data_IF_370868458199
#
_entry.id   IF_370868458199
#
_cell.length_a   1.000
_cell.length_b   1.000
_cell.length_c   1.000
_cell.angle_alpha   90.00
_cell.angle_beta   90.00
_cell.angle_gamma   90.00
#
_symmetry.space_group_name_H-M   'P 1'
#
loop_
_entity.id
_entity.type
_entity.pdbx_description
1 polymer ?
#
# COMPACT_ATOMS: atom_id res chain seq x y z
N UNK A 1 -16.25 18.72 -15.39
CA UNK A 1 -17.22 19.71 -14.57
C UNK A 1 -18.69 20.75 -15.37
N UNK A 2 -18.21 21.36 -15.91
CA UNK A 2 -19.17 21.90 -16.90
C UNK A 2 -19.70 21.56 -18.44
N UNK A 3 -20.59 20.97 -19.35
CA UNK A 3 -20.00 20.28 -20.18
C UNK A 3 -20.70 21.02 -21.31
N UNK A 4 -21.16 21.73 -21.35
CA UNK A 4 -20.96 23.26 -22.63
C UNK A 4 -20.75 24.25 -22.41
N UNK A 5 -20.57 25.37 -23.12
CA UNK A 5 -20.35 26.66 -23.18
C UNK A 5 -21.67 27.49 -22.16
N UNK A 6 -22.76 27.21 -22.96
CA UNK A 6 -24.03 27.92 -21.87
C UNK A 6 -24.75 28.51 -20.59
N UNK A 7 -24.11 26.42 -20.24
CA UNK A 7 -23.84 26.01 -18.60
C UNK A 7 -22.98 26.80 -18.11
N UNK A 8 -21.46 26.98 -18.36
CA UNK A 8 -20.18 27.88 -18.33
C UNK A 8 -20.50 28.82 -17.76
N UNK A 9 -21.50 29.76 -19.20
CA UNK A 9 -21.53 31.18 -19.06
C UNK A 9 -22.59 31.60 -17.64
N UNK A 10 -23.46 30.85 -17.76
CA UNK A 10 -24.10 30.96 -16.09
C UNK A 10 -23.38 30.64 -15.20
N UNK A 11 -23.12 29.69 -15.08
CA UNK A 11 -22.00 29.33 -13.48
C UNK A 11 -21.29 30.92 -13.34
N UNK A 12 -20.54 31.36 -14.40
CA UNK A 12 -19.42 32.60 -14.19
C UNK A 12 -20.31 34.13 -13.88
N UNK A 13 -21.84 33.57 -14.17
CA UNK A 13 -22.80 34.86 -14.16
C UNK A 13 -23.28 35.30 -12.51
N UNK A 14 -23.17 33.54 -11.98
CA UNK A 14 -22.93 33.03 -10.60
C UNK A 14 -22.24 33.70 -9.31
N UNK A 15 -20.45 33.97 -10.18
CA UNK A 15 -19.24 34.30 -9.36
C UNK A 15 -18.73 32.75 -8.83
N UNK A 16 -17.55 33.13 -8.69
CA UNK A 16 -16.25 32.18 -7.87
C UNK A 16 -16.79 31.38 -6.62
N UNK A 17 -16.86 30.19 -6.64
CA UNK A 17 -17.28 29.28 -5.81
C UNK A 17 -16.26 28.09 -5.30
N UNK A 18 -16.52 27.50 -4.91
CA UNK A 18 -15.84 26.02 -4.52
C UNK A 18 -15.42 25.19 -6.13
N UNK A 19 -15.70 25.51 -7.13
CA UNK A 19 -15.45 24.53 -8.50
C UNK A 19 -15.34 25.15 -9.55
N UNK A 20 -15.27 26.52 -9.49
CA UNK A 20 -14.83 27.84 -10.37
C UNK A 20 -14.09 29.07 -9.77
N UNK A 21 -13.12 29.18 -10.44
CA UNK A 21 -12.28 30.54 -10.38
C UNK A 21 -12.01 31.09 -12.19
N UNK A 22 -12.05 32.49 -11.76
CA UNK A 22 -11.96 33.29 -12.98
C UNK A 22 -10.63 34.28 -12.77
N UNK A 23 -10.15 34.08 -13.71
CA UNK A 23 -8.89 34.77 -14.09
C UNK A 23 -8.78 35.74 -15.28
N UNK A 24 -8.71 37.22 -15.38
CA UNK A 24 -8.09 38.25 -16.23
C UNK A 24 -6.97 37.86 -16.69
N UNK A 25 -5.99 37.91 -18.16
CA UNK A 25 -4.86 37.48 -18.92
C UNK A 25 -4.32 38.87 -19.01
N UNK A 26 -3.25 39.08 -18.34
CA UNK A 26 -2.70 40.61 -19.11
C UNK A 26 -1.17 40.19 -19.59
N UNK A 27 -0.85 40.50 -20.32
CA UNK A 27 0.62 40.40 -21.15
C UNK A 27 1.32 41.71 -21.00
N UNK A 28 2.99 41.24 -20.76
CA UNK A 28 4.08 42.31 -21.50
C UNK A 28 4.57 41.83 -22.16
N UNK A 29 4.77 42.36 -23.86
CA UNK A 29 5.66 41.72 -24.80
C UNK A 29 4.98 40.37 -25.58
N UNK A 30 5.83 39.21 -24.89
CA UNK A 30 5.50 37.68 -25.24
C UNK A 30 5.66 37.11 -23.94
N UNK A 31 5.00 37.81 -22.71
CA UNK A 31 4.74 37.26 -21.71
C UNK A 31 3.60 37.24 -21.08
N UNK A 32 3.15 36.12 -20.35
CA UNK A 32 1.96 36.65 -19.21
C UNK A 32 2.52 36.76 -17.89
N UNK A 33 1.65 38.26 -17.87
CA UNK A 33 1.81 39.08 -16.34
C UNK A 33 0.76 38.67 -15.56
N UNK A 34 -0.32 38.32 -15.98
CA UNK A 34 -1.54 38.21 -14.70
C UNK A 34 -2.30 37.05 -15.75
N UNK A 35 -2.78 35.84 -14.74
CA UNK A 35 -2.71 35.58 -13.30
C UNK A 35 -0.79 35.32 -12.85
N UNK A 36 -0.75 35.90 -12.11
CA UNK A 36 0.82 35.78 -11.57
C UNK A 36 1.19 33.98 -11.25
N UNK A 37 2.43 34.01 -12.16
CA UNK A 37 2.43 32.13 -11.94
C UNK A 37 2.35 31.33 -10.44
N UNK A 38 2.74 31.91 -9.51
CA UNK A 38 3.05 30.70 -8.31
C UNK A 38 1.19 31.27 -7.81
N UNK A 39 0.49 32.17 -7.95
CA UNK A 39 -1.05 32.09 -7.48
C UNK A 39 -1.82 31.30 -8.09
N UNK A 40 -1.36 31.74 -9.65
CA UNK A 40 -2.40 30.53 -10.56
C UNK A 40 -1.97 29.06 -9.92
N UNK A 41 -0.80 28.53 -10.13
CA UNK A 41 -0.28 26.98 -9.72
C UNK A 41 -1.39 27.07 -8.21
N UNK A 42 -1.06 27.63 -7.04
CA UNK A 42 -2.02 27.60 -5.71
C UNK A 42 -2.83 26.91 -5.93
N UNK A 43 -3.77 27.73 -7.08
CA UNK A 43 -5.16 27.98 -7.18
C UNK A 43 -5.36 26.53 -7.88
N UNK A 44 -4.71 25.84 -8.96
CA UNK A 44 -5.03 24.56 -9.70
C UNK A 44 -4.31 23.16 -8.63
N UNK A 45 -3.29 23.78 -7.80
CA UNK A 45 -3.38 22.44 -6.63
C UNK A 45 -4.44 22.54 -5.55
N UNK A 46 -5.13 23.33 -5.29
CA UNK A 46 -6.22 23.66 -4.51
C UNK A 46 -7.46 23.12 -4.96
N UNK A 47 -7.62 23.11 -6.34
CA UNK A 47 -8.42 21.88 -6.97
C UNK A 47 -8.52 20.94 -7.13
N UNK A 48 -6.51 20.46 -7.41
CA UNK A 48 -6.76 18.90 -7.30
C UNK A 48 -6.69 18.42 -5.62
N UNK A 49 -6.01 19.48 -4.87
CA UNK A 49 -5.98 19.03 -3.70
C UNK A 49 -7.59 18.86 -2.75
N UNK A 50 -8.48 19.07 -3.27
CA UNK A 50 -10.14 19.03 -3.14
C UNK A 50 -11.09 18.37 -4.04
N UNK A 51 -12.57 18.80 -4.33
CA UNK A 51 -13.10 18.29 -5.54
C UNK A 51 -12.92 18.69 -6.86
N UNK A 52 -11.64 19.12 -6.85
CA UNK A 52 -11.44 19.09 -8.88
C UNK A 52 -12.08 20.39 -8.62
N UNK A 53 -12.25 21.12 -10.09
CA UNK A 53 -12.78 22.76 -9.95
C UNK A 53 -12.23 23.19 -11.61
N UNK A 54 -12.83 24.18 -12.11
CA UNK A 54 -12.07 24.75 -13.39
C UNK A 54 -12.17 25.98 -13.03
N UNK A 55 -10.84 25.91 -13.69
CA UNK A 55 -10.40 28.04 -14.02
C UNK A 55 -10.75 28.06 -15.13
N UNK A 56 -11.11 29.57 -15.72
CA UNK A 56 -11.11 30.06 -16.43
C UNK A 56 -10.63 31.15 -16.90
N UNK A 57 -9.69 31.48 -18.10
CA UNK A 57 -9.31 32.64 -18.07
C UNK A 57 -9.48 33.54 -19.16
N UNK A 58 -9.52 34.58 -19.30
CA UNK A 58 -9.73 35.61 -20.35
C UNK A 58 -11.66 35.89 -19.49
N UNK A 59 -11.67 35.95 -18.31
CA UNK A 59 -12.85 36.73 -17.43
C UNK A 59 -12.34 37.63 -16.11
N UNK A 60 -12.94 38.18 -15.77
CA UNK A 60 -11.96 39.28 -15.08
C UNK A 60 -13.37 38.60 -13.62
N UNK A 61 -12.61 39.63 -12.47
CA UNK A 61 -13.15 39.60 -11.09
C UNK A 61 -15.03 40.25 -11.25
N UNK A 62 -15.25 41.50 -12.01
CA UNK A 62 -16.19 41.63 -12.42
C UNK A 62 -17.53 40.64 -13.42
N UNK A 63 -17.06 39.59 -13.71
CA UNK A 63 -17.39 38.23 -14.10
C UNK A 63 -17.59 38.63 -15.77
N UNK A 64 -17.12 39.66 -16.18
CA UNK A 64 -17.15 40.27 -17.55
C UNK A 64 -15.71 39.17 -18.42
N UNK A 65 -16.34 38.95 -19.80
CA UNK A 65 -15.68 38.09 -20.68
C UNK A 65 -14.63 39.21 -21.35
N UNK A 66 -13.80 39.27 -21.28
CA UNK A 66 -13.11 40.13 -21.96
C UNK A 66 -11.95 39.53 -22.94
N UNK A 67 -12.09 38.01 -22.90
CA UNK A 67 -11.33 36.86 -23.99
C UNK A 67 -9.52 37.46 -23.77
N UNK A 68 -9.32 36.64 -24.89
CA UNK A 68 -7.78 36.07 -25.01
C UNK A 68 -7.82 36.09 -26.34
N UNK A 69 -6.70 37.25 -27.08
CA UNK A 69 -6.31 37.08 -28.67
C UNK A 69 -5.79 35.83 -28.99
N UNK A 70 -6.61 35.51 -30.18
CA UNK A 70 -6.61 34.05 -30.81
C UNK A 70 -4.79 34.16 -30.63
N UNK A 71 -4.27 34.93 -31.47
CA UNK A 71 -2.59 35.53 -31.56
C UNK A 71 -1.89 34.58 -30.26
N UNK A 72 -2.40 34.41 -28.90
CA UNK A 72 -2.32 34.75 -28.17
C UNK A 72 -2.45 33.32 -26.84
N UNK A 73 -3.19 32.30 -27.54
CA UNK A 73 -3.67 31.40 -26.85
C UNK A 73 -3.07 30.46 -26.82
N UNK A 74 -1.87 30.28 -27.82
CA UNK A 74 -0.75 28.77 -27.74
C UNK A 74 0.22 29.66 -26.25
N UNK A 75 0.45 30.90 -26.25
CA UNK A 75 1.30 31.07 -25.56
C UNK A 75 0.62 31.31 -23.80
N UNK A 76 -0.70 31.16 -23.35
CA UNK A 76 -1.32 31.32 -22.59
C UNK A 76 -1.69 29.58 -21.97
N UNK A 77 -1.87 28.84 -22.69
CA UNK A 77 -1.75 27.85 -22.70
C UNK A 77 -0.39 26.83 -22.64
N UNK A 78 0.57 27.50 -23.18
CA UNK A 78 2.25 26.67 -22.89
C UNK A 78 2.34 27.23 -21.23
N UNK A 79 2.21 28.78 -20.46
CA UNK A 79 1.98 29.06 -19.37
C UNK A 79 1.81 28.21 -18.33
N UNK A 80 0.07 27.99 -18.87
CA UNK A 80 -0.64 27.17 -17.66
C UNK A 80 -0.13 25.48 -17.74
N UNK A 81 0.65 24.75 -18.88
CA UNK A 81 1.30 23.91 -19.26
C UNK A 81 2.64 23.55 -18.08
N UNK A 82 3.43 25.13 -18.44
CA UNK A 82 4.72 24.77 -17.39
C UNK A 82 4.17 25.08 -16.24
N UNK A 83 3.92 25.57 -15.54
CA UNK A 83 2.90 25.80 -14.33
C UNK A 83 2.82 24.59 -13.72
N UNK A 84 1.90 23.99 -14.08
CA UNK A 84 1.76 22.61 -13.64
C UNK A 84 2.91 21.58 -13.91
N UNK A 85 3.56 21.43 -14.52
CA UNK A 85 4.68 20.90 -14.44
C UNK A 85 5.67 21.17 -13.44
N UNK A 86 6.34 22.09 -13.53
CA UNK A 86 7.51 23.04 -12.94
C UNK A 86 6.87 23.62 -11.55
N UNK A 87 6.10 23.83 -11.38
CA UNK A 87 5.44 24.26 -10.00
C UNK A 87 4.80 23.87 -8.84
N UNK A 88 3.82 22.51 -9.44
CA UNK A 88 3.46 21.88 -8.53
C UNK A 88 4.06 20.62 -8.67
N UNK A 89 3.73 19.93 -7.19
CA UNK A 89 4.90 18.74 -6.76
C UNK A 89 3.98 17.53 -5.89
N UNK A 90 3.96 16.49 -6.58
CA UNK A 90 3.47 15.96 -7.89
C UNK A 90 3.02 16.68 -9.19
N UNK A 91 3.85 17.03 -10.31
CA UNK A 91 2.87 17.66 -11.41
C UNK A 91 1.65 17.28 -11.70
N UNK A 92 1.00 18.51 -12.35
CA UNK A 92 -0.77 18.52 -12.31
C UNK A 92 -1.11 17.80 -13.54
N UNK A 93 -1.84 17.35 -13.92
CA UNK A 93 -2.02 17.10 -15.75
C UNK A 93 -3.82 17.70 -15.80
N UNK A 94 -4.30 18.95 -15.65
CA UNK A 94 -5.66 19.42 -15.87
C UNK A 94 -6.12 19.37 -17.51
N UNK A 95 -7.21 19.37 -17.80
CA UNK A 95 -7.78 19.28 -19.17
C UNK A 95 -7.74 20.75 -19.44
N UNK A 96 -7.21 21.19 -20.48
CA UNK A 96 -6.90 22.30 -21.46
C UNK A 96 -8.30 22.65 -22.56
N UNK A 97 -8.93 23.25 -22.29
CA UNK A 97 -9.86 23.80 -23.66
C UNK A 97 -10.32 25.55 -23.87
N UNK A 98 -10.19 25.03 -25.17
CA UNK A 98 -10.23 26.30 -26.18
C UNK A 98 -11.63 26.61 -26.25
N UNK A 99 -12.47 27.69 -25.80
CA UNK A 99 -13.94 28.00 -25.90
C UNK A 99 -13.92 29.39 -26.26
N UNK A 100 -15.19 29.61 -27.37
CA UNK A 100 -15.21 31.24 -27.13
C UNK A 100 -16.55 31.08 -26.38
N UNK A 101 -16.88 32.45 -25.32
CA UNK A 101 -17.83 32.85 -24.74
C UNK A 101 -18.58 34.34 -25.36
N UNK A 102 -19.57 34.82 -25.20
CA UNK A 102 -20.28 35.96 -25.71
C UNK A 102 -19.97 36.89 -24.34
N UNK A 103 -19.11 37.88 -24.50
CA UNK A 103 -19.24 39.54 -23.77
C UNK A 103 -20.32 39.81 -23.49
N UNK A 104 -20.33 41.40 -22.98
CA UNK A 104 -21.53 42.01 -22.84
C UNK A 104 -21.88 42.66 -23.81
N UNK A 105 -21.28 42.75 -25.05
CA UNK A 105 -21.16 43.37 -26.16
C UNK A 105 -22.19 42.52 -27.13
N UNK A 106 -21.90 41.15 -26.98
CA UNK A 106 -22.72 40.38 -27.91
C UNK A 106 -21.44 39.72 -28.56
N UNK A 107 -20.20 40.06 -28.53
CA UNK A 107 -19.19 39.78 -29.31
C UNK A 107 -18.58 38.13 -28.97
N UNK A 108 -18.17 36.98 -29.66
CA UNK A 108 -17.80 35.68 -29.17
C UNK A 108 -16.91 35.84 -29.22
N UNK A 109 -15.42 36.21 -28.08
CA UNK A 109 -14.24 36.05 -27.72
C UNK A 109 -13.75 34.96 -26.73
N UNK A 110 -12.58 34.24 -27.06
CA UNK A 110 -11.61 33.45 -26.79
C UNK A 110 -11.02 33.50 -25.49
N UNK A 111 -11.51 31.91 -24.53
CA UNK A 111 -11.15 32.01 -23.71
C UNK A 111 -10.39 30.40 -23.32
N UNK A 112 -9.84 30.10 -22.25
CA UNK A 112 -8.78 29.06 -22.38
C UNK A 112 -9.74 28.48 -20.67
N UNK A 113 -10.93 27.30 -20.63
CA UNK A 113 -11.11 26.52 -19.42
C UNK A 113 -9.94 25.62 -19.29
N UNK A 114 -9.54 25.55 -17.78
CA UNK A 114 -8.87 24.44 -17.43
C UNK A 114 -9.52 23.75 -16.68
N UNK A 115 -9.82 22.60 -16.59
CA UNK A 115 -10.70 21.44 -15.54
C UNK A 115 -9.52 20.59 -15.05
N UNK A 116 -9.63 20.82 -14.34
CA UNK A 116 -8.67 20.25 -12.72
C UNK A 116 -9.65 19.37 -12.23
N UNK A 117 -9.14 18.07 -12.74
CA UNK A 117 -10.21 16.40 -11.69
C UNK A 117 -9.74 16.63 -9.71
N UNK A 118 -10.57 15.80 -9.17
CA UNK A 118 -9.60 15.63 -8.00
C UNK A 118 -8.81 14.85 -7.81
N UNK A 119 -7.73 14.90 -7.55
CA UNK A 119 -6.14 14.55 -7.68
C UNK A 119 -6.40 13.07 -6.75
N UNK A 120 -5.61 11.89 -7.08
CA UNK A 120 -4.98 11.04 -6.53
C UNK A 120 -4.38 11.68 -5.59
N UNK A 121 -3.31 12.20 -5.97
CA UNK A 121 -1.88 12.47 -4.80
C UNK A 121 -2.49 13.89 -4.49
N UNK A 122 -1.60 14.44 -3.42
CA UNK A 122 -1.78 15.63 -2.44
C UNK A 122 -0.38 16.20 -3.37
N UNK A 123 -1.30 17.25 -3.50
CA UNK A 123 -0.23 18.12 -4.20
C UNK A 123 0.40 19.70 -3.78
N UNK A 124 1.91 20.15 -4.05
CA UNK A 124 2.21 21.13 -3.36
C UNK A 124 2.35 21.77 -4.17
N UNK A 125 1.91 23.09 -3.87
CA UNK A 125 2.27 24.20 -4.94
C UNK A 125 3.70 25.33 -3.89
N UNK A 126 3.56 26.53 -4.77
CA UNK A 126 5.16 27.59 -4.07
C UNK A 126 3.92 28.10 -2.91
N UNK A 127 2.51 28.39 -3.02
CA UNK A 127 2.03 28.31 -1.37
C UNK A 127 1.92 27.75 -0.17
N UNK A 128 2.64 26.35 -0.39
CA UNK A 128 1.79 25.08 0.32
C UNK A 128 1.45 24.68 -0.15
N UNK A 129 0.49 23.20 0.97
CA UNK A 129 -0.31 22.59 0.90
C UNK A 129 -1.43 23.28 0.84
N UNK A 130 -2.34 23.49 -0.37
CA UNK A 130 -3.17 24.39 -0.03
C UNK A 130 -4.84 23.15 -0.59
N UNK A 131 -6.20 24.12 -0.14
CA UNK A 131 -7.36 23.38 -0.18
C UNK A 131 -8.39 24.39 -0.37
N UNK A 132 -9.22 23.93 -1.19
CA UNK A 132 -10.74 25.21 -1.65
C UNK A 132 -11.40 25.19 -0.19
N UNK A 133 -11.52 26.28 -0.06
CA UNK A 133 -13.21 26.37 1.18
C UNK A 133 -13.64 27.89 0.35
N UNK A 134 -14.78 27.38 0.05
CA UNK A 134 -15.96 28.10 -0.80
C UNK A 134 -14.66 28.36 -1.63
N UNK A 135 -14.99 30.13 -2.13
CA UNK A 135 -14.23 30.74 -3.26
C UNK A 135 -12.92 30.93 -2.89
N UNK A 136 -12.28 30.68 -1.59
CA UNK A 136 -10.78 30.72 -1.27
C UNK A 136 -9.81 29.63 -1.37
N UNK A 137 -9.08 30.18 -1.65
CA UNK A 137 -7.34 28.56 -0.82
C UNK A 137 -7.45 29.03 0.42
N UNK A 138 -6.49 28.17 1.48
CA UNK A 138 -6.45 27.82 2.14
C UNK A 138 -5.69 27.26 2.36
N UNK A 139 -4.16 27.40 3.51
CA UNK A 139 -3.58 26.28 3.65
C UNK A 139 -4.06 25.01 4.07
N UNK A 140 -3.59 23.68 4.37
CA UNK A 140 -4.47 22.72 4.82
C UNK A 140 -3.65 22.66 6.73
N UNK A 141 -4.60 22.70 7.32
CA UNK A 141 -4.09 22.60 9.06
C UNK A 141 -3.28 21.09 8.85
N UNK A 142 -2.39 20.56 9.81
CA UNK A 142 -1.18 19.41 9.81
C UNK A 142 -2.25 17.95 9.63
N UNK A 143 -2.85 18.32 10.42
CA UNK A 143 -3.92 17.32 10.65
C UNK A 143 -4.49 16.91 9.55
N UNK A 144 -5.36 17.94 9.19
CA UNK A 144 -6.10 17.67 7.86
C UNK A 144 -5.34 17.07 6.26
N UNK A 145 -4.16 17.75 6.57
CA UNK A 145 -2.93 16.95 5.42
C UNK A 145 -2.70 15.80 6.00
N UNK A 146 -2.48 15.43 7.09
CA UNK A 146 -1.48 14.52 7.53
C UNK A 146 -3.16 13.16 7.16
N UNK A 147 -4.29 13.26 7.49
CA UNK A 147 -5.51 12.53 6.90
C UNK A 147 -5.58 12.46 5.59
N UNK A 148 -5.45 13.90 4.74
CA UNK A 148 -5.39 13.60 3.48
C UNK A 148 -4.40 12.73 2.57
N UNK A 149 -3.40 12.86 2.99
CA UNK A 149 -2.13 11.83 2.64
C UNK A 149 -2.39 10.64 3.06
N UNK A 150 -3.00 9.99 4.30
CA UNK A 150 -3.64 9.29 4.42
C UNK A 150 -5.18 8.75 3.45
N UNK A 151 -6.06 9.17 3.33
CA UNK A 151 -7.10 8.97 2.47
C UNK A 151 -6.49 8.41 0.99
N UNK A 152 -5.69 9.29 0.69
CA UNK A 152 -5.21 9.34 -0.89
C UNK A 152 -4.34 7.87 -1.38
N UNK A 153 -3.33 7.79 -0.42
CA UNK A 153 -2.32 6.20 -0.28
C UNK A 153 -3.05 5.47 0.01
N UNK A 154 -4.62 5.25 0.52
CA UNK A 154 -5.40 4.47 0.76
C UNK A 154 -6.50 3.87 -0.23
N UNK A 155 -6.75 5.13 -1.14
CA UNK A 155 -7.29 4.96 -2.28
C UNK A 155 -6.89 4.35 -2.99
N UNK A 156 -7.10 2.89 -3.42
CA UNK A 156 -7.25 1.97 -4.38
C UNK A 156 -6.53 1.89 -5.08
N UNK A 157 -5.73 3.17 -5.61
CA UNK A 157 -4.54 2.68 -6.66
C UNK A 157 -3.05 2.40 -6.63
N UNK A 158 -2.81 1.83 -5.67
CA UNK A 158 -1.69 1.10 -5.54
C UNK A 158 -2.02 -0.09 -4.66
N UNK A 159 -2.77 -1.03 -5.07
CA UNK A 159 -2.63 -2.04 -4.13
C UNK A 159 -1.53 -3.31 -4.97
N UNK A 160 -0.32 -3.17 -4.21
CA UNK A 160 1.11 -3.47 -4.79
C UNK A 160 1.09 -4.68 -5.44
N UNK A 161 -0.05 -6.11 -4.46
CA UNK A 161 -0.40 -7.45 -4.27
C UNK A 161 -0.81 -7.26 -5.93
N UNK A 162 -1.52 -6.84 -6.13
CA UNK A 162 -2.88 -6.92 -7.48
C UNK A 162 -1.78 -6.08 -8.86
N UNK A 163 -0.63 -5.91 -8.66
CA UNK A 163 0.17 -5.16 -9.61
C UNK A 163 0.39 -6.16 -10.25
N UNK A 164 0.28 -6.30 -12.49
CA UNK A 164 1.03 -7.00 -13.11
C UNK A 164 2.54 -6.90 -13.00
N UNK A 165 3.08 -7.92 -12.77
CA UNK A 165 4.40 -8.28 -12.85
C UNK A 165 5.57 -7.99 -14.23
N UNK A 166 6.05 -6.88 -14.75
CA UNK A 166 6.72 -7.13 -15.56
C UNK A 166 7.32 -8.07 -16.04
N UNK A 167 7.68 -8.10 -17.30
CA UNK A 167 7.94 -9.72 -18.14
C UNK A 167 7.93 -10.85 -17.87
N UNK A 168 6.51 -10.74 -16.64
CA UNK A 168 6.17 -12.57 -16.60
C UNK A 168 4.76 -12.98 -17.19
N UNK A 169 4.38 -14.15 -17.38
CA UNK A 169 3.40 -14.46 -18.10
C UNK A 169 2.89 -15.66 -17.66
N UNK A 170 1.78 -15.83 -18.23
CA UNK A 170 0.58 -16.76 -16.97
C UNK A 170 0.95 -18.30 -17.20
N UNK A 171 1.97 -18.32 -18.15
CA UNK A 171 3.07 -20.02 -17.96
C UNK A 171 4.14 -19.22 -16.85
N UNK A 172 4.46 -19.03 -16.52
CA UNK A 172 4.79 -18.70 -15.01
C UNK A 172 4.61 -19.11 -13.61
N UNK A 173 3.04 -19.55 -13.60
CA UNK A 173 1.81 -19.57 -12.99
C UNK A 173 2.25 -21.47 -13.05
N UNK A 174 2.33 -21.94 -12.25
CA UNK A 174 2.46 -23.49 -11.92
C UNK A 174 0.82 -23.89 -11.94
N UNK A 175 0.24 -24.55 -12.50
CA UNK A 175 -1.34 -25.27 -12.86
C UNK A 175 -1.59 -25.71 -11.51
N UNK A 176 -1.05 -26.91 -10.94
CA UNK A 176 -1.40 -26.75 -9.80
C UNK A 176 -1.53 -26.22 -8.43
N UNK A 177 -1.01 -25.12 -8.81
CA UNK A 177 -0.83 -24.09 -7.47
C UNK A 177 -1.61 -23.06 -7.61
N UNK A 178 -2.32 -23.11 -8.73
CA UNK A 178 -3.20 -21.35 -8.83
C UNK A 178 -4.71 -22.76 -8.70
N UNK A 179 -4.61 -23.93 -9.54
CA UNK A 179 -5.95 -24.44 -9.39
C UNK A 179 -6.53 -25.10 -7.95
N UNK A 180 -5.91 -25.34 -7.05
CA UNK A 180 -6.12 -25.39 -5.88
C UNK A 180 -7.64 -24.26 -5.19
N UNK A 181 -6.97 -23.11 -5.88
CA UNK A 181 -8.32 -21.71 -5.45
C UNK A 181 -9.70 -21.68 -6.37
N UNK A 182 -9.26 -22.80 -7.63
CA UNK A 182 -10.60 -23.11 -8.19
C UNK A 182 -11.59 -23.75 -7.83
N UNK A 183 -13.14 -23.35 -7.57
CA UNK A 183 -13.90 -24.30 -6.96
C UNK A 183 -13.97 -25.20 -8.51
N UNK A 184 -14.48 -26.76 -8.31
CA UNK A 184 -14.83 -27.40 -8.69
C UNK A 184 -15.82 -27.15 -9.95
N UNK A 185 -16.89 -26.32 -9.47
CA UNK A 185 -17.85 -26.56 -10.33
C UNK A 185 -18.05 -24.80 -11.23
N UNK A 186 -16.46 -24.27 -11.38
CA UNK A 186 -16.41 -22.98 -12.53
C UNK A 186 -15.85 -23.54 -13.52
N UNK A 187 -16.28 -23.60 -14.54
CA UNK A 187 -15.93 -23.22 -15.99
C UNK A 187 -15.19 -22.33 -16.69
N UNK A 188 -14.67 -21.35 -15.91
CA UNK A 188 -14.34 -20.38 -16.80
C UNK A 188 -12.86 -20.38 -17.12
N UNK A 189 -12.30 -19.69 -18.08
CA UNK A 189 -11.44 -19.55 -19.07
C UNK A 189 -10.41 -19.54 -17.99
N UNK A 190 -9.20 -20.15 -18.31
CA UNK A 190 -7.98 -19.92 -17.32
C UNK A 190 -8.11 -18.50 -16.57
N UNK A 191 -7.45 -17.78 -17.85
CA UNK A 191 -7.57 -15.97 -17.72
C UNK A 191 -9.12 -14.93 -16.77
N UNK A 192 -9.89 -16.17 -17.13
CA UNK A 192 -10.97 -15.00 -16.14
C UNK A 192 -11.07 -15.52 -14.68
N UNK A 193 -10.86 -16.76 -14.74
CA UNK A 193 -10.41 -17.30 -12.94
C UNK A 193 -9.44 -16.69 -12.35
N UNK A 194 -8.10 -16.46 -12.91
CA UNK A 194 -6.77 -15.81 -12.20
C UNK A 194 -7.30 -14.32 -12.28
N UNK A 195 -7.95 -13.62 -13.14
CA UNK A 195 -8.51 -12.25 -12.96
C UNK A 195 -9.26 -11.94 -11.48
N UNK A 196 -10.44 -13.13 -11.78
CA UNK A 196 -11.34 -13.32 -10.24
C UNK A 196 -10.53 -13.48 -9.04
N UNK A 197 -9.80 -14.68 -8.88
CA UNK A 197 -8.88 -14.16 -8.17
C UNK A 197 -7.65 -13.57 -7.53
N UNK A 198 -7.95 -12.42 -8.31
CA UNK A 198 -6.78 -11.62 -8.15
C UNK A 198 -5.05 -12.16 -8.68
N UNK A 199 -5.03 -13.06 -9.67
CA UNK A 199 -4.19 -13.54 -9.57
C UNK A 199 -3.24 -13.27 -11.09
N UNK A 200 -4.00 -13.06 -11.82
CA UNK A 200 -3.72 -11.82 -13.20
C UNK A 200 -4.52 -10.45 -13.55
N UNK A 201 -3.81 -9.36 -14.06
CA UNK A 201 -4.06 -8.30 -14.30
C UNK A 201 -3.86 -7.80 -15.57
N UNK A 202 -4.47 -7.52 -16.46
CA UNK A 202 -4.01 -6.42 -17.51
C UNK A 202 -3.43 -5.29 -17.32
N UNK A 203 -1.73 -5.04 -17.82
CA UNK A 203 -0.89 -4.53 -17.81
C UNK A 203 -1.28 -2.99 -18.57
N UNK A 204 -0.23 -2.29 -18.77
CA UNK A 204 -0.58 -0.72 -19.41
C UNK A 204 -0.57 -1.20 -21.08
N UNK A 205 0.18 -2.36 -21.81
CA UNK A 205 -0.61 -2.68 -23.06
C UNK A 205 -1.63 -3.61 -23.48
N UNK A 206 -2.40 -4.01 -22.36
CA UNK A 206 -3.38 -4.75 -22.21
C UNK A 206 -3.36 -5.80 -22.39
N UNK A 207 -1.90 -6.72 -22.16
CA UNK A 207 -1.34 -7.80 -21.44
C UNK A 207 -1.92 -8.58 -20.30
N UNK A 208 -2.88 -9.94 -20.44
CA UNK A 208 -2.59 -10.39 -19.42
C UNK A 208 -1.56 -10.94 -18.59
N UNK A 209 -1.29 -10.26 -17.85
CA UNK A 209 -0.10 -10.80 -16.84
C UNK A 209 -0.79 -11.78 -15.45
N UNK A 210 0.21 -12.00 -14.95
CA UNK A 210 0.61 -12.39 -13.68
C UNK A 210 0.62 -11.10 -12.25
N UNK A 211 -0.13 -11.34 -11.06
CA UNK A 211 0.28 -9.99 -10.50
C UNK A 211 1.19 -10.62 -9.28
N UNK A 212 1.43 -9.69 -8.81
CA UNK A 212 2.42 -9.78 -7.30
C UNK A 212 1.79 -11.46 -6.50
N UNK A 213 0.64 -11.15 -6.27
CA UNK A 213 -0.22 -11.92 -5.45
C UNK A 213 -0.06 -13.33 -6.02
N UNK A 214 -0.28 -13.60 -7.84
CA UNK A 214 -0.35 -14.90 -8.41
C UNK A 214 1.28 -15.15 -8.64
N UNK A 215 2.05 -14.53 -8.75
CA UNK A 215 3.76 -14.86 -8.72
C UNK A 215 4.00 -15.34 -6.85
N UNK A 216 3.66 -14.94 -6.22
CA UNK A 216 4.01 -15.16 -4.87
C UNK A 216 2.81 -16.57 -4.12
N UNK A 217 2.25 -16.91 -4.73
CA UNK A 217 0.80 -18.00 -4.42
C UNK A 217 0.80 -19.01 -5.18
N UNK A 218 1.39 -18.53 -6.76
CA UNK A 218 1.32 -19.88 -7.50
C UNK A 218 2.72 -20.01 -8.87
N UNK A 219 3.72 -19.23 -7.97
CA UNK A 219 4.92 -19.65 -9.05
C UNK A 219 5.69 -20.70 -8.19
N UNK A 220 6.32 -21.27 -9.00
CA UNK A 220 7.59 -22.81 -7.88
C UNK A 220 8.21 -22.04 -7.56
N UNK A 221 8.60 -20.92 -7.81
CA UNK A 221 10.28 -19.77 -7.37
C UNK A 221 10.05 -17.93 -7.86
N UNK A 222 8.50 -17.67 -6.72
CA UNK A 222 8.53 -16.31 -6.90
C UNK A 222 9.83 -15.50 -6.82
N UNK A 223 11.05 -15.87 -6.48
CA UNK A 223 12.12 -15.04 -6.45
C UNK A 223 13.23 -14.85 -7.38
N UNK A 224 12.70 -15.56 -8.79
CA UNK A 224 12.89 -15.25 -9.99
C UNK A 224 12.48 -13.74 -10.40
N UNK A 225 11.28 -12.97 -9.73
CA UNK A 225 10.33 -11.69 -10.50
C UNK A 225 10.57 -10.85 -8.69
N UNK A 226 10.44 -11.58 -8.00
CA UNK A 226 11.03 -11.25 -6.31
C UNK A 226 11.62 -11.37 -5.37
N UNK A 227 13.13 -11.12 -5.64
CA UNK A 227 14.48 -11.80 -5.12
C UNK A 227 14.48 -12.00 -3.81
N UNK A 228 13.52 -10.74 -2.87
CA UNK A 228 13.83 -10.99 -1.57
C UNK A 228 12.30 -11.44 -0.45
N UNK A 229 11.52 -12.03 -1.69
CA UNK A 229 10.27 -12.64 -1.48
C UNK A 229 10.33 -14.45 -0.81
N UNK A 230 11.10 -14.00 -0.03
CA UNK A 230 11.33 -15.80 1.09
C UNK A 230 11.97 -15.08 2.46
N UNK A 231 11.80 -16.64 3.46
CA UNK A 231 11.88 -16.26 5.00
C UNK A 231 13.55 -16.55 5.13
N UNK A 232 14.45 -15.42 5.24
CA UNK A 232 15.70 -16.03 6.22
C UNK A 232 15.36 -16.67 7.59
N UNK A 233 15.59 -18.19 7.86
CA UNK A 233 15.44 -18.64 8.99
C UNK A 233 17.08 -19.04 9.57
N UNK A 234 17.44 -18.52 10.85
CA UNK A 234 18.66 -18.86 11.29
C UNK A 234 18.14 -19.06 12.89
N UNK A 235 18.80 -20.23 13.44
CA UNK A 235 18.91 -20.88 14.73
C UNK A 235 20.33 -20.77 15.15
N UNK A 236 20.29 -19.73 16.30
CA UNK A 236 21.74 -19.69 17.42
C UNK A 236 21.82 -20.27 18.84
N UNK A 237 23.01 -20.46 18.99
CA UNK A 237 23.30 -21.36 20.15
C UNK A 237 22.77 -20.28 21.25
N UNK A 238 22.92 -19.52 21.69
CA UNK A 238 22.94 -18.32 22.55
C UNK A 238 21.81 -17.52 22.50
N UNK A 239 21.89 -16.41 22.96
CA UNK A 239 21.10 -15.18 23.11
C UNK A 239 21.54 -14.34 21.79
N UNK A 240 22.99 -14.30 21.55
CA UNK A 240 23.56 -13.31 20.78
C UNK A 240 23.55 -13.85 19.33
N UNK A 241 23.49 -12.44 18.06
CA UNK A 241 24.21 -13.14 17.33
C UNK A 241 25.44 -13.25 16.63
N UNK A 242 26.57 -12.80 17.49
CA UNK A 242 28.06 -12.80 17.64
C UNK A 242 28.44 -13.09 18.74
N UNK A 243 28.36 -13.79 19.63
CA UNK A 243 29.16 -13.86 21.20
C UNK A 243 30.11 -13.73 20.75
N UNK A 244 31.13 -13.22 21.90
CA UNK A 244 32.30 -12.98 21.96
C UNK A 244 33.35 -13.95 22.18
N UNK A 245 34.27 -15.16 21.84
CA UNK A 245 35.06 -15.75 21.45
C UNK A 245 34.54 -17.61 21.11
N UNK A 246 33.01 -17.60 20.36
CA UNK A 246 32.41 -18.71 19.90
C UNK A 246 32.52 -18.83 18.70
N UNK A 247 33.72 -19.68 17.93
CA UNK A 247 33.29 -20.09 16.66
C UNK A 247 32.42 -20.52 16.08
N UNK A 248 31.23 -21.54 16.79
CA UNK A 248 30.09 -22.10 16.09
C UNK A 248 28.82 -21.48 17.08
N UNK A 249 28.61 -20.11 16.87
CA UNK A 249 28.25 -19.38 17.18
C UNK A 249 25.90 -20.23 16.54
N UNK A 250 26.08 -20.34 15.32
CA UNK A 250 24.89 -20.62 14.47
C UNK A 250 24.70 -22.26 14.25
N UNK A 251 23.69 -22.64 14.56
CA UNK A 251 23.29 -24.13 15.00
C UNK A 251 22.38 -24.39 13.34
N UNK A 252 21.89 -23.44 13.11
CA UNK A 252 21.29 -24.56 11.64
C UNK A 252 20.93 -22.37 10.74
N UNK A 253 20.97 -22.97 9.61
CA UNK A 253 20.44 -21.88 8.63
C UNK A 253 20.01 -22.27 7.26
N UNK A 254 18.62 -21.93 6.82
CA UNK A 254 17.94 -22.04 6.04
C UNK A 254 17.22 -20.61 5.64
N UNK A 255 17.90 -20.60 3.51
CA UNK A 255 16.46 -20.01 3.12
C UNK A 255 15.37 -20.48 2.38
N UNK A 256 14.43 -20.21 2.91
CA UNK A 256 12.95 -20.77 2.88
C UNK A 256 12.40 -19.99 1.79
N UNK A 257 11.89 -20.75 0.49
CA UNK A 257 11.61 -19.96 -1.00
C UNK A 257 10.09 -20.98 -1.10
N UNK A 258 9.40 -20.28 -2.30
CA UNK A 258 8.71 -21.16 -2.70
C UNK A 258 7.03 -20.24 -3.06
N UNK A 259 5.73 -20.80 -3.04
CA UNK A 259 4.63 -19.90 -2.30
C UNK A 259 4.75 -20.05 -1.27
N UNK A 260 3.61 -18.84 -0.40
CA UNK A 260 3.89 -18.06 0.55
C UNK A 260 3.42 -19.31 1.47
N UNK A 261 2.65 -19.95 1.09
CA UNK A 261 2.17 -20.96 2.20
C UNK A 261 2.98 -22.10 2.52
N UNK A 262 3.95 -22.37 1.16
CA UNK A 262 5.02 -23.37 1.40
C UNK A 262 5.89 -22.76 2.28
N UNK A 263 6.12 -21.63 2.32
CA UNK A 263 7.65 -20.94 2.89
C UNK A 263 6.73 -20.72 4.90
N UNK A 264 5.20 -20.46 5.02
CA UNK A 264 4.92 -20.62 6.53
C UNK A 264 5.23 -21.65 6.82
N UNK A 265 4.73 -23.28 6.43
CA UNK A 265 4.77 -24.61 6.51
C UNK A 265 6.45 -25.10 6.88
N UNK A 266 7.36 -24.52 6.09
CA UNK A 266 8.58 -24.87 6.14
C UNK A 266 9.01 -24.05 7.22
N UNK A 267 9.11 -23.03 7.35
CA UNK A 267 9.05 -21.73 8.50
C UNK A 267 8.97 -22.87 9.84
N UNK A 268 7.94 -23.12 10.17
CA UNK A 268 7.25 -23.69 11.33
C UNK A 268 7.75 -25.13 11.19
N UNK A 269 8.58 -25.72 10.10
CA UNK A 269 9.23 -26.98 10.37
C UNK A 269 11.17 -27.20 10.96
N UNK A 270 11.10 -25.12 10.53
CA UNK A 270 12.66 -25.32 10.87
C UNK A 270 12.32 -24.89 12.59
N UNK A 271 11.48 -24.34 13.14
CA UNK A 271 11.17 -23.54 14.49
C UNK A 271 11.13 -24.80 14.98
N UNK A 272 10.04 -26.29 14.65
CA UNK A 272 9.66 -27.33 15.27
C UNK A 272 11.27 -27.70 15.66
N UNK A 273 11.73 -28.11 14.67
CA UNK A 273 13.10 -29.04 14.34
C UNK A 273 14.07 -28.36 15.36
N UNK A 274 14.33 -26.95 15.30
CA UNK A 274 15.63 -26.22 16.14
C UNK A 274 15.25 -25.94 17.53
N UNK A 275 13.56 -25.78 18.30
CA UNK A 275 13.78 -25.52 19.22
C UNK A 275 13.56 -26.43 20.16
N UNK A 276 13.93 -25.93 21.57
CA UNK A 276 14.44 -27.06 22.67
C UNK A 276 12.64 -27.79 23.41
N UNK A 277 12.71 -28.82 23.80
CA UNK A 277 11.57 -29.59 24.29
C UNK A 277 12.21 -30.54 25.43
N UNK A 278 11.89 -29.23 26.52
CA UNK A 278 11.76 -29.95 28.52
C UNK A 278 10.84 -31.04 28.81
N UNK A 279 11.44 -31.75 29.45
CA UNK A 279 11.07 -32.99 29.71
C UNK A 279 10.48 -32.87 31.19
N UNK A 280 9.45 -32.64 32.23
CA UNK A 280 9.48 -32.99 33.44
C UNK A 280 8.90 -34.36 33.83
N UNK A 281 8.77 -34.82 35.38
CA UNK A 281 8.55 -36.10 35.59
C UNK A 281 7.71 -35.66 36.70
N UNK A 282 7.17 -34.48 36.98
CA UNK A 282 6.13 -34.40 37.83
C UNK A 282 4.86 -34.98 37.97
N UNK A 283 4.56 -35.86 38.14
CA UNK A 283 3.47 -36.72 38.04
C UNK A 283 2.99 -37.08 36.78
N UNK A 284 3.82 -37.42 35.94
CA UNK A 284 3.92 -38.31 34.47
C UNK A 284 5.35 -37.44 33.27
N UNK A 285 5.15 -37.87 32.20
CA UNK A 285 6.34 -37.03 31.61
C UNK A 285 5.50 -36.15 30.83
N UNK A 286 5.57 -34.34 31.12
CA UNK A 286 5.54 -33.68 30.47
C UNK A 286 6.17 -32.83 30.23
N UNK A 287 6.21 -32.68 28.29
CA UNK A 287 6.88 -32.13 27.29
C UNK A 287 6.51 -30.68 27.20
N UNK A 288 7.51 -29.71 27.51
CA UNK A 288 7.55 -28.18 27.74
C UNK A 288 8.00 -27.87 26.25
N UNK A 289 7.33 -27.43 25.28
CA UNK A 289 7.90 -26.81 24.09
C UNK A 289 8.40 -25.57 24.31
N UNK A 290 9.61 -25.29 23.88
CA UNK A 290 10.15 -23.89 24.09
C UNK A 290 9.29 -22.68 23.07
N UNK A 291 8.15 -23.15 22.15
CA UNK A 291 7.45 -21.92 21.69
C UNK A 291 5.94 -22.60 21.27
N UNK A 292 5.03 -21.96 21.82
CA UNK A 292 3.60 -22.60 20.95
C UNK A 292 3.79 -22.08 20.00
N UNK A 293 3.20 -23.48 18.65
CA UNK A 293 3.33 -23.60 17.84
C UNK A 293 2.19 -23.06 16.75
N UNK A 294 1.01 -23.20 17.35
CA UNK A 294 -0.19 -21.94 16.81
C UNK A 294 0.07 -20.71 16.71
N UNK A 295 1.14 -20.32 18.23
CA UNK A 295 1.58 -18.59 17.95
C UNK A 295 2.61 -18.87 17.11
N UNK A 296 3.66 -19.44 16.65
CA UNK A 296 4.35 -19.37 15.56
C UNK A 296 4.01 -19.43 14.36
N UNK A 297 3.22 -20.35 14.24
CA UNK A 297 2.16 -20.15 12.90
C UNK A 297 1.22 -18.70 12.48
N UNK A 298 0.67 -18.42 13.12
CA UNK A 298 0.15 -17.24 13.41
C UNK A 298 0.98 -16.13 12.87
N UNK A 299 2.52 -16.18 13.89
CA UNK A 299 3.53 -14.61 13.82
C UNK A 299 3.55 -15.16 11.85
N UNK A 300 3.86 -16.31 11.63
CA UNK A 300 4.48 -17.06 9.86
C UNK A 300 3.20 -16.08 9.10
N UNK A 301 2.58 -16.82 9.31
CA UNK A 301 1.16 -16.34 8.16
C UNK A 301 0.75 -14.29 8.33
N UNK A 302 1.10 -14.15 9.39
CA UNK A 302 0.96 -12.33 9.61
C UNK A 302 2.18 -12.13 9.04
N UNK A 303 3.22 -12.38 8.83
CA UNK A 303 4.90 -11.72 8.88
C UNK A 303 4.24 -11.64 7.25
N UNK A 304 4.28 -13.02 6.62
CA UNK A 304 4.30 -13.07 4.80
C UNK A 304 2.50 -12.52 4.26
N UNK A 305 1.39 -12.59 5.08
CA UNK A 305 0.50 -11.69 4.61
C UNK A 305 0.45 -10.08 4.67
N UNK A 306 1.23 -9.32 5.29
CA UNK A 306 1.18 -8.09 5.91
C UNK A 306 2.85 -7.72 5.84
N UNK A 307 3.53 -8.22 4.96
CA UNK A 307 4.85 -7.31 4.53
C UNK A 307 4.47 -6.53 3.02
N UNK A 308 5.21 -5.58 3.71
CA UNK A 308 5.14 -4.55 2.30
C UNK A 308 6.10 -5.25 0.98
N UNK A 309 5.29 -5.94 0.33
CA UNK A 309 6.09 -6.12 -1.10
C UNK A 309 6.98 -5.71 -1.81
N UNK A 310 6.75 -3.97 -1.70
CA UNK A 310 7.40 -3.21 -2.51
C UNK A 310 8.62 -2.55 -2.12
N UNK A 311 9.04 -3.22 -1.15
CA UNK A 311 10.32 -3.28 -0.43
C UNK A 311 11.03 -3.81 -0.68
N UNK A 312 12.33 -3.66 -1.93
CA UNK A 312 12.77 -4.68 -2.69
C UNK A 312 14.25 -5.14 -1.98
N UNK A 313 14.99 -4.37 -1.04
CA UNK A 313 15.94 -4.16 -0.45
C UNK A 313 15.95 -5.28 0.67
N UNK A 314 14.79 -5.78 1.41
CA UNK A 314 14.50 -6.44 2.89
C UNK A 314 13.74 -7.64 2.51
N UNK A 315 13.86 -8.99 3.12
CA UNK A 315 13.40 -10.11 3.37
C UNK A 315 12.79 -10.18 4.32
N UNK A 316 12.28 -11.50 4.86
CA UNK A 316 11.37 -11.70 6.24
C UNK A 316 12.82 -12.48 7.03
N UNK A 317 12.91 -12.33 8.23
CA UNK A 317 13.96 -12.58 9.04
C UNK A 317 13.48 -13.63 10.39
N UNK A 318 13.80 -14.33 10.44
CA UNK A 318 13.27 -15.65 11.51
C UNK A 318 14.47 -16.02 12.61
N UNK A 319 14.40 -15.32 13.49
CA UNK A 319 15.41 -16.02 14.43
C UNK A 319 15.41 -16.49 15.93
N UNK A 320 16.01 -17.73 15.79
CA UNK A 320 15.73 -18.37 17.02
C UNK A 320 17.14 -18.48 18.33
N UNK A 321 16.61 -17.84 18.88
CA UNK A 321 17.48 -17.82 20.15
C UNK A 321 17.66 -18.51 21.22
N UNK A 322 18.24 -19.14 22.49
CA UNK A 322 17.67 -20.04 23.45
C UNK A 322 16.70 -19.10 24.62
N UNK A 323 16.60 -18.06 24.39
CA UNK A 323 15.48 -17.15 25.37
C UNK A 323 14.59 -16.43 24.40
N UNK A 324 14.48 -16.51 23.36
CA UNK A 324 13.08 -15.68 22.95
C UNK A 324 13.04 -16.38 20.70
N UNK A 325 12.74 -16.12 20.38
CA UNK A 325 12.43 -15.93 18.26
C UNK A 325 12.17 -14.79 18.04
N UNK A 326 13.00 -13.96 17.22
CA UNK A 326 12.69 -12.90 16.52
C UNK A 326 12.03 -12.97 15.26
N UNK A 327 10.96 -12.25 15.06
CA UNK A 327 10.14 -12.49 13.55
C UNK A 327 9.95 -10.67 12.96
N UNK A 328 11.69 -10.64 12.12
CA UNK A 328 11.27 -9.21 11.57
C UNK A 328 10.85 -9.70 10.13
N UNK A 329 9.62 -8.69 10.39
CA UNK A 329 8.90 -8.22 8.51
C UNK A 329 9.25 -7.07 8.12
N UNK A 330 9.54 -6.76 6.73
CA UNK A 330 9.79 -5.28 6.09
C UNK A 330 7.80 -4.90 5.86
N UNK A 331 7.72 -3.51 6.18
CA UNK A 331 6.80 -2.71 6.46
C UNK A 331 6.73 -2.16 7.45
N UNK A 332 6.38 -1.04 7.65
CA UNK A 332 5.37 0.06 8.70
C UNK A 332 4.34 -0.48 9.43
N UNK A 333 4.13 -0.33 9.83
CA UNK A 333 2.27 -0.91 10.48
C UNK A 333 1.25 0.32 9.94
N UNK A 334 0.47 -0.12 9.12
CA UNK A 334 -0.58 0.04 8.33
C UNK A 334 -1.06 2.25 9.34
N UNK A 335 -0.76 3.26 8.69
CA UNK A 335 -1.15 4.67 9.30
C UNK A 335 -2.39 4.77 10.02
N UNK A 336 -3.03 3.42 9.84
CA UNK A 336 -4.68 3.93 10.83
C UNK A 336 -4.16 2.81 12.32
N UNK A 337 -3.49 2.69 12.39
CA UNK A 337 -2.82 1.52 13.71
C UNK A 337 -1.39 1.83 14.49
N UNK A 338 -1.80 1.74 15.62
CA UNK A 338 -0.49 1.67 16.27
C UNK A 338 -0.23 0.12 16.52
N UNK A 339 1.18 -0.19 17.59
CA UNK A 339 1.35 -0.86 17.88
C UNK A 339 0.33 -1.76 19.27
N UNK A 340 0.28 -0.88 20.05
CA UNK A 340 -0.79 -0.84 21.01
C UNK A 340 -1.99 -1.80 20.23
N UNK A 341 -2.67 -0.73 19.30
CA UNK A 341 -4.00 -1.14 18.61
C UNK A 341 -3.91 -2.67 17.46
N UNK A 342 -2.51 -3.34 17.49
CA UNK A 342 -2.58 -4.24 16.75
C UNK A 342 -3.62 -5.50 17.53
N UNK A 343 -3.94 -5.86 18.77
CA UNK A 343 -4.53 -6.81 18.64
C UNK A 343 -6.28 -6.56 19.05
N UNK A 344 -6.51 -5.01 18.76
CA UNK A 344 -7.61 -4.89 18.82
C UNK A 344 -8.46 -4.20 17.22
N UNK A 345 -7.31 -4.42 16.13
CA UNK A 345 -7.69 -4.07 14.74
C UNK A 345 -7.06 -4.48 13.72
N UNK A 346 -8.20 -4.46 12.43
CA UNK A 346 -7.84 -5.54 11.21
C UNK A 346 -7.16 -3.98 10.26
N UNK A 347 -6.51 -4.16 9.80
CA UNK A 347 -6.16 -4.08 8.62
C UNK A 347 -4.98 -4.66 7.99
N UNK A 348 -5.68 -5.21 6.27
CA UNK A 348 -4.58 -6.21 5.22
C UNK A 348 -4.16 -4.63 4.19
N UNK A 349 -2.45 -4.84 4.40
CA UNK A 349 -2.31 -4.56 3.60
C UNK A 349 -1.97 -4.96 2.00
N UNK A 350 -1.96 -6.21 1.77
CA UNK A 350 -1.98 -7.21 0.73
C UNK A 350 -3.70 -7.70 0.72
N UNK A 351 -4.29 -7.35 0.33
CA UNK A 351 -5.81 -8.42 0.34
C UNK A 351 -6.01 -9.05 -0.59
N UNK A 352 -5.46 -9.18 -1.48
CA UNK A 352 -5.44 -10.44 -2.67
C UNK A 352 -4.59 -11.24 -1.57
N UNK A 353 -3.18 -10.94 -1.65
CA UNK A 353 -2.65 -12.34 -0.59
C UNK A 353 -3.65 -12.87 0.28
N UNK A 354 -4.03 -11.86 1.51
CA UNK A 354 -4.71 -12.23 2.32
C UNK A 354 -5.88 -13.10 1.86
N UNK A 355 -6.82 -12.92 0.90
CA UNK A 355 -7.85 -13.59 0.42
C UNK A 355 -7.51 -15.24 -0.15
N UNK A 356 -6.45 -15.24 -0.57
CA UNK A 356 -5.86 -16.08 -1.09
C UNK A 356 -5.41 -17.12 -0.06
N UNK A 357 -4.40 -16.80 1.17
CA UNK A 357 -4.23 -17.32 1.87
C UNK A 357 -5.55 -17.82 2.84
N UNK A 358 -6.43 -17.65 3.27
CA UNK A 358 -7.92 -17.72 3.46
C UNK A 358 -8.32 -18.61 2.59
N UNK A 359 -8.61 -19.15 1.49
CA UNK A 359 -8.70 -20.12 0.57
C UNK A 359 -7.85 -21.35 0.64
N UNK A 360 -6.23 -21.40 0.73
CA UNK A 360 -4.98 -22.36 1.25
C UNK A 360 -6.07 -23.12 2.21
N UNK A 361 -5.33 -24.50 1.77
CA UNK A 361 -6.36 -25.08 3.02
C UNK A 361 -5.12 -25.57 3.60
N UNK A 362 -4.56 -26.09 5.17
CA UNK A 362 -3.75 -26.44 5.72
C UNK A 362 -3.62 -27.85 5.60
N UNK A 363 -2.45 -28.29 4.99
CA UNK A 363 -2.80 -30.46 4.75
C UNK A 363 -3.11 -30.56 5.74
N UNK A 364 -3.84 -31.96 6.04
CA UNK A 364 -4.00 -32.76 7.02
C UNK A 364 -2.74 -33.61 7.89
N UNK A 365 -1.89 -33.44 7.29
CA UNK A 365 -0.15 -33.95 8.01
C UNK A 365 0.28 -33.05 8.80
N UNK A 366 -0.54 -31.55 8.71
CA UNK A 366 0.29 -30.41 9.08
C UNK A 366 -0.86 -29.83 10.13
N UNK A 367 -1.77 -30.13 10.02
CA UNK A 367 -2.51 -29.74 11.37
C UNK A 367 -2.11 -29.46 12.72
N UNK A 368 -1.16 -30.66 12.80
CA UNK A 368 -0.19 -29.99 14.39
C UNK A 368 0.29 -28.91 14.65
N UNK A 369 0.79 -28.36 13.89
CA UNK A 369 1.07 -27.07 13.50
C UNK A 369 0.34 -25.60 13.92
N UNK A 370 -0.87 -25.85 14.17
CA UNK A 370 -1.88 -24.88 14.23
C UNK A 370 -3.13 -25.38 14.97
N UNK A 371 -3.51 -26.74 14.29
CA UNK A 371 -5.28 -26.84 14.44
C UNK A 371 -6.03 -26.34 13.74
N UNK A 372 -5.29 -25.74 12.86
CA UNK A 372 -6.66 -25.13 11.45
C UNK A 372 -6.49 -25.56 10.15
N UNK A 373 -8.01 -25.55 9.80
CA UNK A 373 -8.09 -26.11 8.25
C UNK A 373 -8.03 -25.35 6.71
N UNK A 374 -7.82 -23.50 7.33
CA UNK A 374 -7.23 -23.08 6.01
C UNK A 374 -5.87 -22.12 6.91
N UNK A 375 -4.60 -21.14 6.29
CA UNK A 375 -3.64 -20.71 6.17
C UNK A 375 -3.83 -19.34 7.17
N UNK A 376 -5.17 -18.56 6.47
CA UNK A 376 -5.67 -17.86 7.56
C UNK A 376 -7.06 -17.46 7.72
N UNK A 377 -7.60 -16.95 8.94
CA UNK A 377 -8.77 -16.78 9.64
C UNK A 377 -8.46 -14.95 9.44
N UNK A 378 -10.27 -14.77 8.60
CA UNK A 378 -10.50 -13.68 8.34
C UNK A 378 -10.74 -12.54 9.68
N UNK A 379 -10.79 -13.47 10.61
CA UNK A 379 -11.71 -12.91 12.25
C UNK A 379 -10.56 -11.64 12.60
N UNK A 380 -9.60 -11.67 12.20
CA UNK A 380 -8.67 -10.72 12.82
C UNK A 380 -8.34 -11.08 14.27
N UNK A 381 -8.17 -12.39 14.56
CA UNK A 381 -7.67 -13.18 16.19
C UNK A 381 -6.36 -13.59 16.12
N UNK A 382 -5.45 -13.68 15.34
CA UNK A 382 -4.08 -13.79 14.89
C UNK A 382 -3.09 -13.12 15.94
N UNK A 383 -3.31 -11.89 16.21
CA UNK A 383 -2.38 -10.92 17.48
C UNK A 383 -2.41 -11.53 18.64
N UNK A 384 -4.29 -11.90 19.15
CA UNK A 384 -4.64 -11.95 20.05
C UNK A 384 -3.77 -13.49 20.33
N UNK A 385 -4.18 -14.50 19.15
CA UNK A 385 -3.94 -15.80 19.87
C UNK A 385 -1.75 -15.63 20.15
N UNK A 386 -1.48 -15.17 19.16
CA UNK A 386 0.05 -14.77 19.13
C UNK A 386 0.33 -14.61 20.81
N UNK A 387 -0.18 -13.64 21.43
CA UNK A 387 -0.37 -13.22 22.89
C UNK A 387 -0.17 -13.92 23.96
N UNK A 388 -1.62 -14.80 23.77
CA UNK A 388 -2.38 -15.54 24.67
C UNK A 388 -1.94 -16.58 24.72
N UNK A 389 -1.26 -17.51 23.47
CA UNK A 389 -0.88 -18.75 23.63
C UNK A 389 0.45 -19.16 23.92
N UNK A 390 1.45 -17.36 23.59
CA UNK A 390 2.62 -17.57 24.13
C UNK A 390 3.02 -17.35 25.45
N UNK A 391 2.22 -16.25 25.78
CA UNK A 391 2.21 -16.10 27.28
C UNK A 391 1.85 -17.16 28.36
N UNK A 392 0.89 -17.62 27.58
CA UNK A 392 -0.03 -18.66 28.97
C UNK A 392 1.38 -20.27 28.42
N UNK A 393 2.14 -20.26 27.57
CA UNK A 393 3.18 -21.13 27.57
C UNK A 393 4.43 -20.69 28.80
N UNK A 394 4.93 -19.54 28.15
CA UNK A 394 6.20 -18.92 28.88
C UNK A 394 6.13 -18.09 29.86
N UNK A 395 5.23 -17.43 30.68
CA UNK A 395 4.68 -16.59 31.69
C UNK A 395 5.11 -15.28 31.01
N UNK A 396 5.53 -15.14 29.73
CA UNK A 396 5.52 -13.98 29.40
C UNK A 396 5.13 -13.56 28.01
N UNK A 397 4.37 -12.17 27.83
CA UNK A 397 3.91 -11.49 26.87
C UNK A 397 4.74 -11.42 25.42
N UNK A 398 4.41 -11.80 24.15
CA UNK A 398 5.27 -11.06 23.13
C UNK A 398 5.44 -9.73 23.21
N UNK A 399 5.95 -9.28 22.88
CA UNK A 399 6.35 -7.86 22.14
C UNK A 399 6.05 -7.22 20.67
N UNK A 400 5.87 -6.22 20.15
CA UNK A 400 5.87 -5.85 18.60
C UNK A 400 6.17 -4.41 18.61
N UNK A 401 7.44 -4.75 17.70
CA UNK A 401 8.53 -3.22 17.96
C UNK A 401 8.59 -2.44 16.42
N UNK A 402 8.42 -1.42 16.36
CA UNK A 402 8.50 -0.88 15.08
C UNK A 402 10.27 -0.47 15.19
N UNK A 403 11.03 -1.05 14.07
CA UNK A 403 11.97 -0.72 13.63
C UNK A 403 12.20 0.03 12.74
N UNK A 404 12.80 1.37 13.14
CA UNK A 404 13.13 2.61 12.36
C UNK A 404 11.88 3.12 10.68
N UNK A 405 10.76 3.06 11.46
CA UNK A 405 9.62 2.92 10.83
C UNK A 405 9.27 2.50 9.74
N UNK A 406 10.13 1.02 9.32
CA UNK A 406 10.17 0.06 8.10
C UNK A 406 10.18 -0.80 8.18
N UNK A 407 9.92 -1.30 9.28
CA UNK A 407 10.15 -3.07 9.90
C UNK A 407 9.03 -3.64 10.84
N UNK A 408 8.89 -4.25 11.13
CA UNK A 408 7.88 -4.80 12.44
C UNK A 408 8.33 -5.90 12.59
N UNK A 409 9.02 -6.19 14.19
CA UNK A 409 9.65 -6.81 15.04
C UNK A 409 8.72 -7.64 15.86
N UNK A 410 8.32 -8.75 16.20
CA UNK A 410 7.84 -9.76 16.78
C UNK A 410 8.74 -10.16 17.76
N UNK A 411 8.67 -10.42 18.83
CA UNK A 411 9.61 -10.96 19.99
C UNK A 411 8.66 -11.63 20.39
N UNK A 412 8.95 -12.98 20.63
CA UNK A 412 8.61 -14.02 21.47
C UNK A 412 8.98 -14.58 22.43
N UNK A 413 8.98 -14.82 23.47
CA UNK A 413 9.95 -15.14 24.63
C UNK A 413 9.91 -16.93 24.68
N UNK A 414 10.90 -17.18 25.45
CA UNK A 414 10.96 -18.86 24.92
C UNK A 414 10.35 -19.13 26.79
N UNK A 415 9.84 -20.75 26.47
CA UNK A 415 9.52 -21.18 27.92
C UNK A 415 10.83 -21.88 28.23
N UNK A 416 10.80 -21.50 29.90
CA UNK A 416 11.93 -21.65 30.34
C UNK A 416 11.44 -22.72 31.56
N UNK A 417 11.87 -24.12 31.76
CA UNK A 417 11.57 -24.77 33.02
C UNK A 417 11.84 -24.31 34.24
N UNK A 418 10.96 -24.05 35.06
CA UNK A 418 10.71 -23.13 36.73
C UNK A 418 12.18 -24.16 36.93
N UNK A 419 12.84 -23.19 37.32
CA UNK A 419 14.10 -23.20 38.33
C UNK A 419 13.62 -23.67 39.59
N UNK A 420 13.53 -24.70 40.10
CA UNK A 420 13.42 -24.76 41.44
C UNK A 420 14.51 -24.63 42.14
N UNK A 421 14.22 -23.81 43.14
CA UNK A 421 15.21 -23.13 44.42
C UNK A 421 15.22 -24.05 45.33
#
# INVERSE_FOLDING_TARGET
VFDNAAELLEKIRLGEDSFLELKEVRFAGQRVTAPHRDAMADELAAFANSRGGVCVLGVDDAREVLGIPLERLDLVEHFVRELCVDSINPPLAPVIERLTLPSNTGEQLPVLKIEVPSSLFVHRSPGGYLHRVGSAKREMAPDYLARLFQQRSQARIIRFDEQPVPGATLDDLTTELWQRFASARVQDRREVLLDKLAMARPDADGAIRPTVAGVLMASADPRHWLPNAFIQAVAYRGTEVLPQGDAAYQLDAQDITGPLDAQVLTACHFVKKNMQVFASKQEGRHDLPQYDMTAVFEALVNAVAHRDYSIHGAKIRLRLFSDRLELYSPGAIPNTMTVESLPYRQAARNEAITSLLAKCSVPDNERDLSGRSAMMDKRGEGVQIILDSSERLSGKRPTFNLVDESELLLVIPAATPAVEE
#
